data_IF_768575301658
#
_entry.id   IF_768575301658
#
_cell.length_a   1.000
_cell.length_b   1.000
_cell.length_c   1.000
_cell.angle_alpha   90.00
_cell.angle_beta   90.00
_cell.angle_gamma   90.00
#
_symmetry.space_group_name_H-M   'P 1'
#
loop_
_entity.id
_entity.type
_entity.pdbx_description
1 polymer ?
#
# COMPACT_ATOMS: atom_id res chain seq x y z
N UNK A 1 40.05 -60.33 16.78
CA UNK A 1 38.71 -60.22 17.99
C UNK A 1 37.73 -59.18 17.28
N UNK A 2 36.53 -60.27 17.25
CA UNK A 2 35.52 -60.36 16.71
C UNK A 2 34.52 -58.76 17.16
N UNK A 3 33.71 -58.07 16.35
CA UNK A 3 32.47 -57.21 16.35
C UNK A 3 31.51 -56.74 15.17
N UNK A 4 30.70 -57.13 15.01
CA UNK A 4 29.80 -56.87 13.93
C UNK A 4 29.16 -55.62 14.28
N UNK A 5 28.33 -54.69 13.16
CA UNK A 5 26.96 -54.12 13.27
C UNK A 5 27.23 -53.40 11.50
N UNK A 6 25.64 -53.25 11.35
CA UNK A 6 25.59 -52.89 9.92
C UNK A 6 23.63 -52.40 10.65
N UNK A 7 23.01 -51.24 9.51
CA UNK A 7 23.08 -50.25 9.65
C UNK A 7 21.92 -49.33 9.63
N UNK A 8 21.85 -48.19 10.32
CA UNK A 8 20.60 -47.66 8.92
C UNK A 8 21.14 -46.22 8.44
N UNK A 9 20.47 -45.68 7.27
CA UNK A 9 19.03 -45.69 6.48
C UNK A 9 19.61 -44.30 6.04
N UNK A 10 18.90 -43.44 5.04
CA UNK A 10 18.68 -42.70 4.48
C UNK A 10 19.09 -41.83 3.64
N UNK A 11 19.32 -42.40 2.32
CA UNK A 11 19.04 -41.48 0.93
C UNK A 11 19.02 -39.80 1.40
N UNK A 12 19.73 -38.97 1.45
CA UNK A 12 18.87 -37.43 1.28
C UNK A 12 19.30 -37.00 -0.10
N UNK A 13 18.91 -37.43 -1.06
CA UNK A 13 18.61 -36.62 -2.35
C UNK A 13 18.57 -35.26 -2.06
N UNK A 14 19.83 -34.35 -2.44
CA UNK A 14 19.56 -32.79 -1.88
C UNK A 14 18.57 -32.41 -3.66
N UNK A 15 17.55 -32.21 -2.93
CA UNK A 15 16.37 -31.51 -4.18
C UNK A 15 16.87 -30.12 -4.42
N UNK A 16 17.63 -30.04 -5.75
CA UNK A 16 17.93 -28.94 -6.65
C UNK A 16 16.70 -28.53 -6.68
N UNK A 17 16.32 -26.83 -6.11
CA UNK A 17 15.20 -26.07 -6.71
C UNK A 17 15.46 -26.30 -7.81
N UNK A 18 14.92 -26.62 -8.66
CA UNK A 18 15.09 -26.08 -10.43
C UNK A 18 14.61 -24.75 -10.50
N UNK A 19 15.90 -24.11 -11.46
CA UNK A 19 15.56 -23.26 -11.68
C UNK A 19 14.59 -22.56 -12.63
N UNK A 20 13.94 -21.22 -11.93
CA UNK A 20 12.61 -20.78 -12.66
C UNK A 20 12.55 -20.48 -14.49
N UNK A 21 12.03 -21.49 -15.13
CA UNK A 21 11.75 -20.80 -16.38
C UNK A 21 10.57 -20.29 -16.66
N UNK A 22 11.25 -18.88 -16.82
CA UNK A 22 10.60 -17.74 -17.68
C UNK A 22 9.95 -18.26 -19.12
N UNK A 23 9.49 -19.83 -19.11
CA UNK A 23 8.37 -19.97 -20.98
C UNK A 23 7.69 -18.62 -21.24
N UNK A 24 8.09 -17.38 -21.77
CA UNK A 24 6.78 -16.91 -22.55
C UNK A 24 5.53 -17.87 -23.26
N UNK A 25 5.03 -17.62 -23.30
CA UNK A 25 3.29 -18.33 -23.44
C UNK A 25 3.77 -18.84 -24.71
N UNK A 26 3.76 -20.04 -24.86
CA UNK A 26 4.28 -20.73 -26.25
C UNK A 26 2.80 -21.90 -26.79
N UNK A 27 2.07 -22.04 -25.79
CA UNK A 27 1.03 -22.66 -25.72
C UNK A 27 -0.20 -21.95 -26.26
N UNK A 28 -0.76 -22.08 -27.25
CA UNK A 28 -2.11 -22.03 -27.58
C UNK A 28 -3.18 -22.23 -26.30
N UNK A 29 -3.16 -22.82 -25.45
CA UNK A 29 -3.87 -23.27 -24.37
C UNK A 29 -3.91 -22.09 -23.50
N UNK A 30 -2.60 -21.77 -22.92
CA UNK A 30 -2.09 -20.56 -22.08
C UNK A 30 -2.46 -19.69 -22.75
N UNK A 31 -2.46 -19.07 -23.61
CA UNK A 31 -3.04 -17.43 -24.58
C UNK A 31 -4.57 -17.99 -24.21
N UNK A 32 -4.75 -18.65 -24.73
CA UNK A 32 -6.65 -18.53 -24.41
C UNK A 32 -7.24 -18.34 -22.94
N UNK A 33 -6.42 -19.51 -22.27
CA UNK A 33 -7.07 -19.06 -20.66
C UNK A 33 -6.64 -17.88 -19.60
N UNK A 34 -5.40 -17.09 -20.57
CA UNK A 34 -5.62 -15.72 -20.41
C UNK A 34 -6.10 -14.65 -21.29
N UNK A 35 -6.83 -14.95 -22.03
CA UNK A 35 -8.41 -14.23 -22.87
C UNK A 35 -9.15 -14.36 -22.07
N UNK A 36 -9.61 -15.67 -21.58
CA UNK A 36 -10.67 -16.08 -20.72
C UNK A 36 -10.50 -15.51 -19.53
N UNK A 37 -9.57 -15.22 -19.04
CA UNK A 37 -8.94 -14.38 -17.69
C UNK A 37 -9.71 -12.82 -17.42
N UNK A 38 -9.04 -12.42 -18.90
CA UNK A 38 -9.11 -11.15 -19.20
C UNK A 38 -10.57 -10.89 -19.28
N UNK A 39 -11.14 -11.34 -20.42
CA UNK A 39 -12.59 -11.27 -20.82
C UNK A 39 -13.32 -11.18 -19.41
N UNK A 40 -13.24 -12.42 -18.55
CA UNK A 40 -13.61 -12.17 -17.03
C UNK A 40 -13.85 -10.54 -16.42
N UNK A 41 -12.29 -10.37 -16.07
CA UNK A 41 -12.00 -9.33 -15.54
C UNK A 41 -12.64 -8.01 -16.27
N UNK A 42 -13.07 -7.78 -17.57
CA UNK A 42 -13.28 -6.90 -18.29
C UNK A 42 -14.78 -7.02 -18.31
N UNK A 43 -15.47 -8.29 -17.68
CA UNK A 43 -16.89 -8.13 -17.44
C UNK A 43 -17.13 -8.09 -15.85
N UNK A 44 -16.31 -8.05 -15.03
CA UNK A 44 -16.42 -7.77 -13.60
C UNK A 44 -16.51 -5.99 -13.70
N UNK A 45 -15.76 -5.56 -14.48
CA UNK A 45 -15.71 -4.04 -14.30
C UNK A 45 -16.65 -3.50 -15.25
N UNK A 46 -16.80 -3.99 -16.04
CA UNK A 46 -18.83 -3.24 -16.56
C UNK A 46 -19.78 -3.72 -15.59
N UNK A 47 -19.85 -4.95 -14.69
CA UNK A 47 -20.76 -5.18 -14.24
C UNK A 47 -20.29 -4.51 -12.77
N UNK A 48 -19.66 -3.51 -12.34
CA UNK A 48 -19.62 -3.09 -11.05
C UNK A 48 -19.41 -3.90 -10.04
N UNK A 49 -18.41 -5.20 -10.57
CA UNK A 49 -18.41 -6.32 -9.45
C UNK A 49 -17.11 -6.01 -8.55
N UNK A 50 -16.00 -4.91 -9.53
CA UNK A 50 -15.21 -5.22 -9.29
C UNK A 50 -14.78 -3.41 -9.46
N UNK A 51 -14.90 -3.20 -8.18
CA UNK A 51 -14.38 -1.37 -7.37
C UNK A 51 -13.38 -1.46 -6.73
N UNK A 52 -12.35 -0.34 -7.09
CA UNK A 52 -11.02 -0.33 -6.80
C UNK A 52 -11.20 0.37 -4.93
N UNK A 53 -12.77 0.69 -5.13
CA UNK A 53 -12.53 1.36 -3.63
C UNK A 53 -14.70 0.79 -3.42
N UNK A 54 -14.24 0.31 -1.97
CA UNK A 54 -15.53 -0.28 -1.57
C UNK A 54 -17.22 0.93 -1.28
N UNK A 55 -17.68 0.10 -1.13
CA UNK A 55 -18.96 0.63 -1.15
C UNK A 55 -19.13 1.79 -0.44
N UNK A 56 -18.38 2.17 0.62
CA UNK A 56 -18.19 3.07 1.94
C UNK A 56 -17.40 4.12 1.62
N UNK A 57 -16.07 4.15 0.22
CA UNK A 57 -15.89 4.85 -0.34
C UNK A 57 -15.03 4.99 -1.09
N UNK A 58 -16.01 6.19 -1.35
CA UNK A 58 -16.22 7.00 -3.12
C UNK A 58 -14.65 7.72 -3.53
N UNK A 59 -14.62 7.64 -5.08
CA UNK A 59 -13.32 8.13 -5.23
C UNK A 59 -13.10 9.48 -4.71
N UNK A 60 -14.36 10.14 -4.98
CA UNK A 60 -14.28 11.71 -4.53
C UNK A 60 -14.23 11.80 -2.57
N UNK A 61 -14.51 10.80 -2.03
CA UNK A 61 -13.85 10.58 -0.67
C UNK A 61 -12.41 10.90 -0.61
N UNK A 62 -11.74 10.16 -1.42
CA UNK A 62 -9.99 10.07 -1.34
C UNK A 62 -9.73 11.15 -2.24
N UNK A 63 -10.43 11.65 -2.87
CA UNK A 63 -9.83 13.08 -3.59
C UNK A 63 -9.78 13.90 -2.57
N UNK A 64 -11.01 14.33 -1.37
CA UNK A 64 -11.15 15.13 -0.46
C UNK A 64 -9.81 14.98 0.40
N UNK A 65 -9.79 13.47 0.96
CA UNK A 65 -8.34 13.22 1.69
C UNK A 65 -7.17 13.61 1.18
N UNK A 66 -6.69 13.25 0.18
CA UNK A 66 -6.19 13.38 -0.88
C UNK A 66 -5.97 15.64 -0.73
N UNK A 67 -6.69 15.99 -0.96
CA UNK A 67 -6.67 17.20 -1.33
C UNK A 67 -6.47 18.19 0.90
N UNK A 68 -6.85 17.58 0.94
CA UNK A 68 -6.55 18.16 2.75
C UNK A 68 -5.11 17.16 2.78
N UNK A 69 -4.28 16.62 2.71
CA UNK A 69 -3.42 16.11 2.52
C UNK A 69 -2.25 17.04 2.17
N UNK A 70 -2.66 17.35 0.99
CA UNK A 70 -1.99 18.27 0.30
C UNK A 70 -1.89 20.12 0.39
N UNK A 71 -2.82 20.14 0.92
CA UNK A 71 -3.03 21.58 2.03
C UNK A 71 -2.21 21.56 3.39
N UNK A 72 -2.35 20.27 3.99
CA UNK A 72 -1.37 20.22 4.96
C UNK A 72 0.04 20.31 4.97
N UNK A 73 0.48 18.95 4.02
CA UNK A 73 1.81 19.21 3.54
C UNK A 73 2.33 20.59 2.88
N UNK A 74 1.42 21.34 2.20
CA UNK A 74 2.36 23.25 2.31
C UNK A 74 2.52 24.08 3.00
N UNK A 75 1.28 23.70 4.20
CA UNK A 75 1.38 24.80 4.96
C UNK A 75 2.57 24.25 5.84
N UNK A 76 3.20 22.89 6.04
CA UNK A 76 4.24 22.45 7.00
C UNK A 76 5.49 22.77 6.21
N UNK A 77 5.84 23.20 4.88
CA UNK A 77 6.78 23.42 4.52
C UNK A 77 7.10 24.62 4.56
N UNK A 78 5.98 25.42 4.48
CA UNK A 78 6.15 26.86 4.53
C UNK A 78 6.55 27.28 5.90
N UNK A 79 5.53 26.71 6.54
CA UNK A 79 5.70 26.86 8.32
C UNK A 79 7.42 26.38 8.87
N UNK A 80 8.10 25.35 7.84
CA UNK A 80 8.93 24.96 8.32
C UNK A 80 10.34 26.13 7.61
N UNK A 81 9.95 26.65 6.52
CA UNK A 81 10.53 27.74 5.76
C UNK A 81 11.21 28.92 6.35
N UNK A 82 9.78 29.30 7.14
CA UNK A 82 9.63 30.48 7.91
C UNK A 82 10.83 29.80 9.43
N UNK A 83 10.51 28.85 9.80
CA UNK A 83 11.15 28.52 10.57
C UNK A 83 12.73 28.61 10.61
N UNK A 84 13.90 28.23 10.21
CA UNK A 84 14.39 28.15 9.33
C UNK A 84 15.17 29.80 9.24
N UNK A 85 14.70 30.20 8.66
CA UNK A 85 14.98 32.40 8.84
C UNK A 85 15.18 32.51 10.13
N UNK A 86 14.56 32.20 11.23
CA UNK A 86 14.40 32.29 12.93
C UNK A 86 15.52 32.01 13.32
N UNK A 87 16.44 32.90 13.89
CA UNK A 87 17.22 32.61 15.14
C UNK A 87 16.43 31.85 16.22
N UNK A 88 17.95 30.92 16.57
CA UNK A 88 17.57 29.68 17.14
C UNK A 88 16.75 30.04 18.55
N UNK A 89 17.09 31.02 19.31
CA UNK A 89 16.14 31.62 20.69
C UNK A 89 14.50 31.41 20.29
N UNK A 90 14.35 31.92 18.97
CA UNK A 90 12.89 31.49 18.72
C UNK A 90 12.27 30.29 18.48
N UNK A 91 12.76 29.72 17.88
CA UNK A 91 12.56 28.81 17.17
C UNK A 91 11.34 27.52 17.87
N UNK A 92 12.14 27.49 19.03
CA UNK A 92 11.01 26.59 19.96
C UNK A 92 9.06 27.37 20.27
N UNK A 93 9.52 28.48 20.24
CA UNK A 93 8.42 28.89 20.17
C UNK A 93 7.23 29.14 19.14
N UNK A 94 7.95 29.19 18.23
CA UNK A 94 7.15 29.58 16.62
C UNK A 94 6.93 28.11 16.19
N UNK A 95 7.97 27.18 16.93
CA UNK A 95 7.65 25.41 16.11
C UNK A 95 6.54 25.14 17.32
N UNK A 96 6.03 25.54 18.67
CA UNK A 96 5.06 25.45 19.22
C UNK A 96 3.80 26.12 18.70
N UNK A 97 4.02 27.27 18.05
CA UNK A 97 2.60 27.96 17.50
C UNK A 97 2.33 27.41 16.02
N UNK A 98 3.27 26.66 15.77
CA UNK A 98 3.16 26.12 13.97
C UNK A 98 2.46 25.01 14.17
N UNK A 99 2.59 23.96 15.38
CA UNK A 99 1.71 23.00 15.39
C UNK A 99 0.82 23.15 15.85
N UNK A 100 0.03 24.34 16.71
CA UNK A 100 -1.39 24.85 16.76
C UNK A 100 -1.82 24.92 15.66
N UNK A 101 -1.32 25.70 14.44
CA UNK A 101 -2.26 26.04 13.10
C UNK A 101 -2.03 24.81 12.45
N UNK A 102 -1.09 23.95 12.40
CA UNK A 102 -1.68 22.34 11.37
C UNK A 102 -2.54 21.75 11.98
N UNK A 103 -2.85 21.67 13.31
CA UNK A 103 -3.66 20.95 14.09
C UNK A 103 -5.20 21.50 13.64
N UNK A 104 -5.46 22.75 13.55
CA UNK A 104 -6.27 23.89 13.36
C UNK A 104 -7.04 23.53 12.04
N UNK A 105 -6.11 23.65 10.69
CA UNK A 105 -6.30 23.56 9.71
C UNK A 105 -6.79 21.77 9.45
N UNK A 106 -6.51 20.73 10.47
CA UNK A 106 -6.84 19.50 9.82
C UNK A 106 -8.78 19.25 10.61
N UNK A 107 -9.42 20.23 11.20
CA UNK A 107 -10.65 19.95 11.60
C UNK A 107 -11.49 20.88 11.32
N UNK A 108 -12.27 21.04 9.28
CA UNK A 108 -12.74 21.81 8.91
C UNK A 108 -14.01 21.13 9.25
N UNK A 109 -14.43 20.14 10.32
CA UNK A 109 -15.83 19.13 10.41
C UNK A 109 -15.51 18.26 9.86
N UNK A 110 -14.43 17.40 9.05
CA UNK A 110 -14.17 16.14 8.09
C UNK A 110 -14.49 15.38 10.20
N UNK A 111 -15.95 14.72 10.23
CA UNK A 111 -16.22 13.55 10.46
C UNK A 111 -15.69 12.75 10.09
N UNK A 112 -14.74 11.89 10.12
CA UNK A 112 -14.74 10.48 9.25
C UNK A 112 -15.85 9.77 8.96
N UNK A 113 -15.72 8.63 8.40
CA UNK A 113 -16.89 7.78 7.93
C UNK A 113 -17.40 6.92 9.63
N UNK A 114 -17.96 7.82 10.05
CA UNK A 114 -19.12 8.10 11.79
C UNK A 114 -19.89 7.43 10.69
N UNK A 115 -20.43 6.18 10.26
CA UNK A 115 -21.76 5.79 9.36
C UNK A 115 -21.25 4.64 8.53
N UNK A 116 -21.65 3.08 9.72
CA UNK A 116 -21.79 2.05 9.42
C UNK A 116 -20.68 0.84 8.96
N UNK A 117 -19.61 1.05 9.41
CA UNK A 117 -18.56 -0.23 9.68
C UNK A 117 -19.03 -1.33 10.60
N UNK A 118 -20.72 -2.19 10.34
CA UNK A 118 -20.90 -2.96 11.04
C UNK A 118 -21.76 -3.66 9.95
#
# INVERSE_FOLDING_TARGET
>A
IKEKAKPPGGEAKGAQAAPIQHSFLTDVSDVQEMERGLLSLLNDFHSGKLQAFGNECSIEQMEHVRSMQEKLARLNLELYGELEELPEDKRKLASDSNLDRLLSDNDPGWKGPEGSCS
#
